data_IF_235783445091
#
_entry.id   IF_235783445091
#
_cell.length_a   1.000
_cell.length_b   1.000
_cell.length_c   1.000
_cell.angle_alpha   90.00
_cell.angle_beta   90.00
_cell.angle_gamma   90.00
#
_symmetry.space_group_name_H-M   'P 1'
#
loop_
_entity.id
_entity.type
_entity.pdbx_description
1 polymer ?
#
# COMPACT_ATOMS: atom_id res chain seq x y z
N UNK A 1 8.35 -6.32 1.45
CA UNK A 1 8.41 -5.88 0.07
C UNK A 1 7.70 -4.14 -0.18
N UNK A 2 9.02 -3.59 -0.22
CA UNK A 2 8.36 -2.09 -0.86
C UNK A 2 8.16 -1.83 -2.19
N UNK A 3 7.13 -1.55 -3.01
CA UNK A 3 7.33 -1.32 -4.51
C UNK A 3 6.16 -0.52 -4.85
N UNK A 4 6.20 0.36 -5.61
CA UNK A 4 5.64 1.00 -6.30
C UNK A 4 3.81 0.76 -6.81
N UNK A 5 3.80 -0.43 -7.46
CA UNK A 5 2.80 -0.96 -7.80
C UNK A 5 2.26 -2.20 -7.32
N UNK A 6 3.08 -3.70 -7.60
CA UNK A 6 2.95 -4.84 -7.16
C UNK A 6 3.95 -5.43 -7.74
N UNK A 7 3.96 -6.70 -7.00
CA UNK A 7 4.79 -8.31 -7.94
C UNK A 7 4.02 -9.17 -8.26
N UNK A 8 4.59 -9.91 -8.80
CA UNK A 8 4.01 -11.07 -9.34
C UNK A 8 4.45 -12.30 -8.04
N UNK A 9 3.12 -12.87 -7.80
CA UNK A 9 3.53 -13.74 -6.59
C UNK A 9 4.28 -14.98 -6.61
N UNK A 10 4.47 -15.33 -7.69
CA UNK A 10 5.41 -16.25 -7.79
C UNK A 10 7.17 -16.37 -8.47
N UNK A 11 7.43 -15.15 -8.36
CA UNK A 11 8.80 -14.72 -8.69
C UNK A 11 8.98 -14.24 -7.78
N UNK A 12 10.53 -14.30 -7.56
CA UNK A 12 11.38 -13.69 -6.39
C UNK A 12 11.49 -11.96 -7.62
N UNK A 13 11.64 -11.16 -6.36
CA UNK A 13 11.49 -9.68 -6.30
C UNK A 13 13.12 -9.31 -7.01
N UNK A 14 13.84 -9.81 -7.52
CA UNK A 14 14.74 -9.93 -8.53
C UNK A 14 14.64 -10.17 -9.95
N UNK A 15 13.28 -10.98 -10.12
CA UNK A 15 12.89 -11.35 -11.16
C UNK A 15 11.57 -10.84 -12.10
N UNK A 16 11.03 -9.86 -11.78
CA UNK A 16 10.22 -9.18 -11.93
C UNK A 16 10.13 -8.58 -13.24
N UNK A 17 8.90 -8.31 -13.92
CA UNK A 17 8.66 -7.44 -15.22
C UNK A 17 8.82 -6.04 -14.88
N UNK A 18 9.61 -5.16 -15.11
CA UNK A 18 9.26 -3.94 -14.76
C UNK A 18 8.08 -3.41 -14.65
N UNK A 19 7.07 -3.82 -15.91
CA UNK A 19 5.77 -3.07 -16.15
C UNK A 19 4.80 -3.49 -14.69
N UNK A 20 5.08 -5.02 -14.35
CA UNK A 20 4.42 -5.23 -12.67
C UNK A 20 4.47 -4.43 -11.96
N UNK A 21 6.48 -3.96 -11.65
CA UNK A 21 6.22 -3.02 -10.67
C UNK A 21 5.89 -1.84 -10.71
N UNK A 22 5.75 -1.06 -11.95
CA UNK A 22 5.15 0.38 -12.06
C UNK A 22 3.49 0.33 -12.29
N UNK A 23 2.72 -0.78 -12.88
CA UNK A 23 0.84 -0.56 -13.06
C UNK A 23 0.59 -1.64 -13.23
N UNK A 24 0.85 -2.91 -11.89
CA UNK A 24 -0.08 -4.05 -11.37
C UNK A 24 -1.15 -3.11 -11.14
N UNK A 25 -2.67 -3.29 -10.66
CA UNK A 25 -3.52 -3.10 -10.05
C UNK A 25 -3.17 -3.57 -8.11
N UNK A 26 -3.61 -3.23 -7.71
CA UNK A 26 -3.52 -3.59 -6.27
C UNK A 26 -4.60 -5.21 -5.59
N UNK A 27 -5.49 -5.31 -6.44
CA UNK A 27 -6.36 -5.99 -6.59
C UNK A 27 -6.15 -7.44 -6.97
N UNK A 28 -5.07 -7.13 -8.43
CA UNK A 28 -4.41 -8.33 -8.67
C UNK A 28 -3.57 -9.19 -7.91
N UNK A 29 -2.84 -7.66 -6.50
CA UNK A 29 -1.75 -8.88 -5.66
C UNK A 29 -2.62 -9.96 -5.33
N UNK A 30 -1.49 -11.03 -5.47
CA UNK A 30 -1.73 -12.02 -4.19
C UNK A 30 -0.68 -11.98 -3.45
N UNK A 31 -0.60 -13.04 -2.23
CA UNK A 31 0.15 -13.54 -1.55
C UNK A 31 1.37 -13.75 -2.34
N UNK A 32 2.48 -13.06 -1.78
CA UNK A 32 4.27 -13.35 -2.49
C UNK A 32 4.34 -15.08 -2.14
N UNK A 33 5.28 -15.53 -2.57
CA UNK A 33 5.43 -16.98 -2.38
C UNK A 33 6.81 -16.92 -1.01
N UNK A 34 7.69 -15.58 -1.00
CA UNK A 34 8.15 -15.74 -0.24
C UNK A 34 7.54 -15.48 1.77
N UNK A 35 6.37 -15.16 1.60
CA UNK A 35 5.60 -14.98 2.90
C UNK A 35 5.83 -14.03 3.28
N UNK A 36 7.03 -12.71 2.60
CA UNK A 36 6.59 -11.13 2.96
C UNK A 36 5.16 -10.54 2.49
N UNK A 37 5.05 -9.38 2.99
CA UNK A 37 4.11 -8.25 2.88
C UNK A 37 4.30 -7.61 1.76
N UNK A 38 3.62 -7.37 1.33
CA UNK A 38 3.88 -6.33 -0.40
C UNK A 38 3.34 -4.91 0.58
N UNK A 39 3.91 -3.97 0.11
CA UNK A 39 3.54 -2.72 0.92
C UNK A 39 3.64 -1.31 -0.60
N UNK A 40 2.56 -0.81 -1.32
CA UNK A 40 2.77 -0.85 -2.57
C UNK A 40 1.69 0.93 -2.16
N UNK A 41 1.80 1.60 -3.36
CA UNK A 41 0.56 2.21 -4.14
C UNK A 41 0.18 2.18 -5.31
N UNK A 42 -0.36 3.22 -6.51
CA UNK A 42 -0.09 3.44 -7.06
C UNK A 42 -2.09 3.14 -7.25
N UNK A 43 -2.13 2.47 -6.84
CA UNK A 43 -3.95 2.16 -7.02
C UNK A 43 -4.95 2.83 -5.81
N UNK A 44 -5.58 3.83 -6.30
CA UNK A 44 -5.97 4.59 -5.20
C UNK A 44 -7.26 3.96 -4.30
N UNK A 45 -6.92 3.87 -3.38
CA UNK A 45 -8.04 3.46 -2.19
C UNK A 45 -9.18 3.73 -1.61
N UNK A 46 -9.03 5.41 -1.66
CA UNK A 46 -10.06 6.29 -0.67
C UNK A 46 -9.36 7.12 0.43
N UNK A 47 -9.79 7.43 1.24
CA UNK A 47 -9.21 7.56 2.52
C UNK A 47 -8.69 6.95 3.28
N UNK A 48 -8.59 5.64 3.12
CA UNK A 48 -8.46 4.57 4.04
C UNK A 48 -6.95 4.20 2.98
N UNK A 49 -5.96 3.34 3.80
CA UNK A 49 -4.76 2.85 2.96
C UNK A 49 -5.22 0.88 3.64
N UNK A 50 -5.95 0.24 2.16
CA UNK A 50 -6.16 -1.22 2.33
C UNK A 50 -5.02 -2.45 3.27
N UNK A 51 -5.54 -2.68 4.19
CA UNK A 51 -4.62 -3.68 4.53
C UNK A 51 -5.12 -5.08 3.98
N UNK A 52 -4.75 -5.88 3.18
CA UNK A 52 -4.97 -7.44 3.40
C UNK A 52 -4.48 -8.61 4.02
N UNK A 53 -3.57 -7.80 4.82
CA UNK A 53 -2.45 -8.64 5.54
C UNK A 53 -1.32 -9.70 4.66
N UNK A 54 -1.23 -9.59 3.50
CA UNK A 54 0.02 -10.18 2.83
C UNK A 54 -0.02 -8.86 1.70
N UNK A 55 -0.55 -7.98 1.59
CA UNK A 55 -0.57 -6.97 1.03
C UNK A 55 -1.39 -5.58 1.57
N UNK A 56 -0.40 -4.05 1.09
CA UNK A 56 -0.77 -3.28 1.91
C UNK A 56 -0.85 -2.08 1.13
N UNK A 57 -1.71 -1.13 0.55
CA UNK A 57 -1.75 -0.24 -0.06
C UNK A 57 -1.56 1.02 0.48
N UNK A 58 -1.00 2.02 0.32
CA UNK A 58 -1.05 3.46 0.96
C UNK A 58 -1.52 4.04 0.12
N UNK A 59 -1.71 4.31 -1.15
CA UNK A 59 -2.68 5.36 -2.54
C UNK A 59 -3.30 5.84 -1.48
N UNK A 60 -4.22 6.83 -0.71
CA UNK A 60 -5.15 7.49 -0.74
C UNK A 60 -5.10 9.13 -1.29
N UNK A 61 -4.46 8.56 -2.25
CA UNK A 61 -5.03 9.81 -3.45
C UNK A 61 -4.32 11.75 -3.03
N UNK A 62 -3.61 11.44 -2.54
CA UNK A 62 -2.46 13.00 -1.96
C UNK A 62 -2.89 13.91 -2.90
N UNK A 63 -2.46 13.64 -4.57
CA UNK A 63 -2.28 14.47 -5.51
C UNK A 63 -3.56 15.07 -5.52
N UNK A 64 -4.90 14.17 -5.81
CA UNK A 64 -6.33 14.14 -5.70
C UNK A 64 -7.30 14.82 -5.19
N UNK A 65 -6.42 15.61 -3.80
CA UNK A 65 -7.16 16.01 -2.92
C UNK A 65 -7.41 15.62 -1.63
N UNK A 66 -6.91 14.18 -1.80
CA UNK A 66 -7.58 13.50 -0.72
C UNK A 66 -6.13 13.11 0.02
N UNK A 67 -5.34 12.13 1.28
CA UNK A 67 -4.77 12.23 1.82
C UNK A 67 -3.36 11.26 1.98
N UNK A 68 -2.37 12.28 2.07
CA UNK A 68 -1.38 11.76 2.03
C UNK A 68 -0.83 10.55 3.19
N UNK A 69 -0.14 9.54 3.15
CA UNK A 69 -0.53 8.14 3.98
C UNK A 69 0.88 8.03 4.08
N UNK A 70 1.25 7.90 5.55
CA UNK A 70 2.52 7.13 5.99
C UNK A 70 2.32 5.88 6.78
N UNK A 71 3.29 4.75 6.65
CA UNK A 71 3.40 3.72 7.62
C UNK A 71 4.72 3.53 8.21
N UNK A 72 4.68 3.42 9.63
CA UNK A 72 6.17 3.18 10.09
C UNK A 72 5.62 1.41 10.04
N UNK A 73 6.50 1.30 9.53
CA UNK A 73 6.47 -0.62 9.54
C UNK A 73 6.84 -1.37 10.60
N UNK A 74 7.52 -0.87 11.74
CA UNK A 74 7.83 -0.90 12.66
C UNK A 74 7.03 -1.59 14.02
N UNK A 75 6.23 -0.18 13.94
CA UNK A 75 5.14 -0.18 14.99
C UNK A 75 3.33 -0.25 14.43
N UNK A 76 3.66 0.03 12.96
CA UNK A 76 1.84 -0.15 12.49
C UNK A 76 1.46 1.09 11.82
N UNK A 77 1.54 2.02 12.89
CA UNK A 77 1.37 3.59 12.85
C UNK A 77 0.94 3.79 11.31
N UNK A 78 -0.13 4.81 11.11
CA UNK A 78 -0.18 5.42 10.01
C UNK A 78 -0.25 6.90 10.31
N UNK A 79 -0.17 7.86 9.65
CA UNK A 79 -0.37 9.03 10.10
C UNK A 79 -0.82 9.40 8.45
N UNK A 80 -2.01 9.95 8.63
CA UNK A 80 -2.05 10.71 7.44
C UNK A 80 -1.72 12.60 7.58
N UNK A 81 -1.81 12.74 6.40
CA UNK A 81 -2.39 15.06 6.43
C UNK A 81 -3.00 15.41 4.73
N UNK A 82 -3.63 16.10 5.47
CA UNK A 82 -4.01 16.39 3.61
C UNK A 82 -3.40 17.88 3.16
N UNK A 83 -4.21 18.28 2.06
CA UNK A 83 -3.67 19.82 1.62
C UNK A 83 -4.70 20.71 2.40
N UNK A 84 -5.80 20.60 3.16
CA UNK A 84 -6.76 21.53 4.43
C UNK A 84 -5.65 21.99 5.80
N UNK A 85 -4.69 20.87 6.06
CA UNK A 85 -3.34 21.14 7.30
C UNK A 85 -4.37 20.05 7.93
N UNK A 86 -4.76 19.46 7.69
CA UNK A 86 -5.70 18.22 8.69
C UNK A 86 -4.35 16.88 8.76
N UNK A 87 -4.48 16.52 9.96
CA UNK A 87 -3.72 15.42 10.20
C UNK A 87 -4.27 14.17 11.25
N UNK A 88 -4.18 12.81 10.96
CA UNK A 88 -4.62 12.26 11.87
C UNK A 88 -3.87 10.64 12.25
N UNK A 89 -3.91 10.01 13.10
CA UNK A 89 -3.18 8.64 13.23
C UNK A 89 -4.00 8.10 13.43
N UNK A 90 -3.54 6.74 12.61
CA UNK A 90 -4.64 5.36 13.14
C UNK A 90 -3.61 4.17 13.07
N UNK A 91 -4.05 3.09 13.39
CA UNK A 91 -2.87 1.71 13.46
C UNK A 91 -3.47 0.70 12.31
N UNK A 92 -2.95 0.24 11.82
CA UNK A 92 -3.09 -1.12 10.30
C UNK A 92 -4.12 -1.82 11.20
N UNK A 93 -3.99 -2.06 12.38
CA UNK A 93 -5.14 -3.06 13.37
C UNK A 93 -6.61 -2.30 12.72
N UNK A 94 -6.63 -1.07 12.75
CA UNK A 94 -7.55 -0.76 13.12
C UNK A 94 -8.69 0.00 11.71
N UNK A 95 -7.85 -0.44 10.26
CA UNK A 95 -8.17 -0.52 9.30
C UNK A 95 -9.23 -2.02 8.60
N UNK A 96 -10.18 -1.58 8.07
CA UNK A 96 -11.55 -2.47 7.72
C UNK A 96 -10.69 -3.83 6.72
N UNK A 97 -10.95 -4.94 7.03
CA UNK A 97 -10.05 -6.05 6.32
C UNK A 97 -10.90 -5.93 4.74
N UNK A 98 -10.22 -5.67 3.99
CA UNK A 98 -10.25 -4.92 2.44
C UNK A 98 -10.95 -6.39 1.59
#
# INVERSE_FOLDING_TARGET
ILVHAGVEADLPVNQQDRETYYYQRFYSQRPHHSGKTVVCGHTIQGDLPTNLGYAICLDTCAYGGGWLSALDLESGVIWQANEDGKSRRMSLGDLPIG
#
